data_IF_029575655320
#
_entry.id   IF_029575655320
#
_cell.length_a   1.000
_cell.length_b   1.000
_cell.length_c   1.000
_cell.angle_alpha   90.00
_cell.angle_beta   90.00
_cell.angle_gamma   90.00
#
_symmetry.space_group_name_H-M   'P 1'
#
loop_
_entity.id
_entity.type
_entity.pdbx_description
1 polymer ?
#
# COMPACT_ATOMS: atom_id res chain seq x y z
N UNK A 1 -10.28 11.92 16.33
CA UNK A 1 -10.03 10.87 14.73
C UNK A 1 -9.63 11.79 14.52
N UNK A 2 -8.23 11.25 13.68
CA UNK A 2 -7.02 11.75 12.88
C UNK A 2 -8.12 11.95 11.61
N UNK A 3 -7.62 13.40 11.20
CA UNK A 3 -8.60 13.83 9.73
C UNK A 3 -8.25 12.87 8.72
N UNK A 4 -9.42 12.27 7.98
CA UNK A 4 -9.52 11.56 7.21
C UNK A 4 -8.89 12.12 5.35
N UNK A 5 -8.01 11.47 4.82
CA UNK A 5 -7.71 12.23 4.06
C UNK A 5 -8.64 12.83 2.83
N UNK A 6 -10.11 12.20 2.20
CA UNK A 6 -10.23 12.44 1.72
C UNK A 6 -11.23 13.79 1.87
N UNK A 7 -10.62 14.38 3.36
CA UNK A 7 -11.17 16.11 3.79
C UNK A 7 -10.16 17.05 3.25
N UNK A 8 -8.79 16.87 2.87
CA UNK A 8 -7.69 17.04 2.26
C UNK A 8 -7.72 17.90 0.98
N UNK A 9 -7.47 19.23 0.89
CA UNK A 9 -7.75 19.94 -0.72
C UNK A 9 -6.33 19.25 -1.12
N UNK A 10 -5.96 19.80 -2.68
CA UNK A 10 -5.14 19.82 -3.72
C UNK A 10 -3.75 20.36 -3.47
N UNK A 11 -4.12 21.97 -2.62
CA UNK A 11 -3.26 22.59 -1.80
C UNK A 11 -2.46 22.03 -0.38
N UNK A 12 -3.57 21.40 0.12
CA UNK A 12 -2.00 20.58 1.31
C UNK A 12 -2.10 19.08 0.85
N UNK A 13 -2.90 18.46 -0.15
CA UNK A 13 -1.81 17.34 -0.57
C UNK A 13 -0.09 18.16 -1.21
N UNK A 14 0.07 18.91 -2.45
CA UNK A 14 0.87 19.44 -2.49
C UNK A 14 1.94 20.03 -1.24
N UNK A 15 1.34 20.46 -0.50
CA UNK A 15 2.48 20.46 0.70
C UNK A 15 3.18 19.04 1.86
N UNK A 16 2.18 18.03 0.94
CA UNK A 16 2.48 17.11 2.22
C UNK A 16 3.10 15.41 1.50
N UNK A 17 3.07 15.79 -0.02
CA UNK A 17 3.82 14.74 -0.95
C UNK A 17 5.02 15.00 -0.75
N UNK A 18 5.79 16.22 -0.75
CA UNK A 18 7.37 15.99 -0.42
C UNK A 18 7.85 15.69 0.76
N UNK A 19 6.81 15.67 1.57
CA UNK A 19 7.39 15.41 2.94
C UNK A 19 7.43 13.70 3.23
N UNK A 20 6.36 13.06 2.47
CA UNK A 20 6.44 11.69 2.86
C UNK A 20 7.88 11.08 1.99
N UNK A 21 8.01 9.17 2.93
CA UNK A 21 9.08 8.96 2.94
C UNK A 21 9.04 8.02 1.57
N UNK A 22 10.00 7.82 0.46
CA UNK A 22 10.29 7.50 -0.37
C UNK A 22 8.98 6.73 -1.17
N UNK A 23 9.02 5.00 -0.16
CA UNK A 23 8.04 4.11 -0.36
C UNK A 23 6.54 4.97 -0.44
N UNK A 24 6.04 5.65 0.40
CA UNK A 24 5.02 6.48 -0.02
C UNK A 24 4.76 6.97 -0.73
N UNK A 25 5.98 7.91 -1.70
CA UNK A 25 5.56 8.33 -2.94
C UNK A 25 5.71 7.54 -4.15
N UNK A 26 6.29 6.62 -3.99
CA UNK A 26 6.36 5.02 -4.69
C UNK A 26 5.21 4.73 -4.97
N UNK A 27 4.12 4.27 -3.64
CA UNK A 27 2.80 3.90 -3.67
C UNK A 27 1.90 5.47 -4.38
N UNK A 28 2.03 6.40 -3.44
CA UNK A 28 1.52 7.09 -4.34
C UNK A 28 1.12 7.40 -5.78
N UNK A 29 2.69 7.40 -6.67
CA UNK A 29 2.94 7.55 -7.99
C UNK A 29 2.23 6.25 -8.63
N UNK A 30 2.10 4.99 -8.00
CA UNK A 30 1.83 3.88 -8.72
C UNK A 30 0.04 3.50 -8.14
N UNK A 31 -0.24 3.97 -7.53
CA UNK A 31 -2.00 4.00 -7.15
C UNK A 31 -2.89 5.02 -6.45
N UNK A 32 -2.12 6.12 -6.98
CA UNK A 32 -2.91 7.54 -6.32
C UNK A 32 -2.38 7.69 -4.53
N UNK A 33 -2.47 8.70 -4.36
CA UNK A 33 -2.53 9.24 -3.26
C UNK A 33 -2.69 8.59 -1.79
N UNK A 34 -4.72 8.51 -2.64
CA UNK A 34 -5.31 8.45 -1.69
C UNK A 34 -5.68 6.88 -0.87
N UNK A 35 -5.14 6.21 -1.96
CA UNK A 35 -4.85 4.75 -2.26
C UNK A 35 -4.39 4.32 -1.45
N UNK A 36 -2.32 4.65 -1.53
CA UNK A 36 -1.53 4.98 -1.02
C UNK A 36 -1.71 4.67 0.82
N UNK A 37 -2.17 6.35 0.66
CA UNK A 37 -2.44 6.86 2.36
C UNK A 37 -3.46 5.67 3.46
N UNK A 38 -4.61 5.28 2.33
CA UNK A 38 -5.38 4.43 3.08
C UNK A 38 -4.30 3.37 3.56
N UNK A 39 -3.80 2.63 2.18
CA UNK A 39 -3.16 1.69 2.67
C UNK A 39 -1.78 1.83 3.99
N UNK A 40 -1.42 2.59 3.95
CA UNK A 40 -0.52 3.04 5.19
C UNK A 40 -1.87 3.56 6.61
N UNK A 41 -2.52 4.04 6.64
CA UNK A 41 -3.17 4.20 7.76
C UNK A 41 -3.77 2.88 8.27
N UNK A 42 -4.43 1.89 7.19
CA UNK A 42 -4.98 0.33 7.71
C UNK A 42 -3.81 -0.34 8.41
N UNK A 43 -2.50 -0.35 7.31
CA UNK A 43 -1.92 -1.33 7.53
C UNK A 43 -0.57 -0.78 7.85
N UNK A 44 -0.64 0.18 8.29
CA UNK A 44 0.94 1.04 8.52
C UNK A 44 1.40 0.17 9.41
N UNK A 45 2.85 -0.73 9.34
CA UNK A 45 3.80 -1.01 10.42
C UNK A 45 3.84 -2.57 10.30
N UNK A 46 3.07 -3.38 9.12
CA UNK A 46 2.93 -4.39 8.64
C UNK A 46 4.13 -4.41 7.02
N UNK A 47 4.31 -5.85 7.07
CA UNK A 47 4.53 -6.17 5.98
C UNK A 47 3.94 -6.23 4.94
N UNK A 48 4.22 -5.84 3.88
CA UNK A 48 3.72 -5.99 2.76
C UNK A 48 4.08 -7.01 1.31
N UNK A 49 3.48 -8.12 1.00
CA UNK A 49 3.40 -8.67 -0.26
C UNK A 49 2.26 -8.34 -1.07
N UNK A 50 2.55 -8.08 -2.03
CA UNK A 50 1.79 -7.51 -3.35
C UNK A 50 1.97 -8.58 -4.56
N UNK A 51 1.11 -9.43 -4.86
CA UNK A 51 0.75 -10.34 -5.93
C UNK A 51 0.16 -9.63 -7.14
N UNK A 52 1.49 -10.29 -8.13
CA UNK A 52 1.30 -9.81 -9.55
C UNK A 52 0.10 -10.37 -10.09
N UNK A 53 -0.75 -11.20 -9.85
CA UNK A 53 -1.68 -11.47 -10.01
C UNK A 53 -2.95 -11.57 -8.61
N UNK A 54 -4.64 -12.03 -8.92
CA UNK A 54 -5.16 -12.67 -7.71
C UNK A 54 -4.76 -13.71 -7.29
N UNK A 55 -4.38 -14.47 -6.30
CA UNK A 55 -3.77 -15.64 -6.13
C UNK A 55 -5.25 -16.20 -6.36
N UNK A 56 -4.95 -18.01 -6.47
CA UNK A 56 -5.96 -18.84 -6.34
C UNK A 56 -7.34 -18.92 -5.41
N UNK A 57 -6.51 -19.29 -4.06
CA UNK A 57 -6.53 -19.38 -2.92
C UNK A 57 -5.79 -19.48 -1.86
N UNK A 58 -6.21 -19.72 0.04
CA UNK A 58 -5.18 -19.65 0.64
C UNK A 58 -4.71 -18.63 1.75
N UNK A 59 -3.71 -18.31 2.24
CA UNK A 59 -3.53 -17.31 3.15
C UNK A 59 -3.31 -15.96 2.05
N UNK A 60 -2.15 -16.41 1.14
CA UNK A 60 -2.11 -15.23 0.24
C UNK A 60 -3.44 -14.75 -0.34
N UNK A 61 -4.32 -15.36 -0.80
CA UNK A 61 -5.36 -14.73 -1.51
C UNK A 61 -6.26 -14.20 -0.25
N UNK A 62 -6.20 -14.43 0.82
CA UNK A 62 -7.37 -13.76 2.07
C UNK A 62 -6.65 -12.41 2.06
N UNK A 63 -5.02 -12.11 2.10
CA UNK A 63 -4.62 -11.34 2.37
C UNK A 63 -4.65 -10.16 0.78
N UNK A 64 -4.69 -11.02 -0.09
CA UNK A 64 -4.65 -10.54 -1.57
C UNK A 64 -6.18 -9.44 -1.39
N UNK A 65 -7.54 -9.86 -0.48
CA UNK A 65 -8.75 -9.67 -0.68
C UNK A 65 -8.69 -8.38 0.51
N UNK A 66 -8.09 -8.69 1.75
CA UNK A 66 -7.74 -7.56 2.65
C UNK A 66 -7.56 -6.44 2.27
N UNK A 67 -6.39 -6.53 1.22
CA UNK A 67 -5.68 -5.04 0.29
C UNK A 67 -6.77 -4.58 -0.38
N UNK A 68 -7.24 -5.37 -1.38
CA UNK A 68 -8.48 -5.31 -2.62
C UNK A 68 -9.47 -4.56 -1.89
N UNK A 69 -9.99 -4.62 0.11
CA UNK A 69 -11.17 -3.83 0.33
C UNK A 69 -10.24 -2.58 0.26
N UNK A 70 -9.28 -2.45 0.65
CA UNK A 70 -8.56 -0.80 0.76
C UNK A 70 -8.60 0.11 -0.10
N UNK A 71 -7.93 -0.69 -1.18
CA UNK A 71 -8.01 0.19 -2.21
C UNK A 71 -8.29 -0.24 -3.92
N UNK A 72 -8.98 -1.74 -3.80
CA UNK A 72 -9.56 -1.96 -4.91
C UNK A 72 -8.10 -3.47 -5.33
N UNK A 73 -8.85 -4.31 -6.57
CA UNK A 73 -7.84 -5.00 -6.93
C UNK A 73 -6.75 -4.74 -7.67
N UNK A 74 -7.33 -3.85 -8.71
CA UNK A 74 -6.73 -3.33 -9.91
C UNK A 74 -5.15 -2.63 -9.30
N UNK A 75 -5.52 -2.05 -7.95
CA UNK A 75 -4.33 -1.26 -6.88
C UNK A 75 -3.39 -2.31 -6.70
N UNK A 76 -4.14 -3.19 -6.03
CA UNK A 76 -3.30 -4.17 -5.41
C UNK A 76 -2.26 -5.26 -6.48
N UNK A 77 -3.19 -5.30 -7.64
CA UNK A 77 -2.35 -5.95 -9.02
C UNK A 77 -1.41 -4.65 -9.47
N UNK A 78 -1.37 -3.59 -9.46
CA UNK A 78 -0.36 -2.74 -9.75
C UNK A 78 0.51 -2.53 -8.68
N UNK A 79 0.26 -2.39 -7.86
CA UNK A 79 1.80 -2.84 -7.07
C UNK A 79 2.32 -3.56 -6.72
N UNK A 80 1.98 -5.09 -6.96
CA UNK A 80 2.79 -6.03 -7.42
C UNK A 80 3.59 -6.36 -9.00
N UNK A 81 2.85 -5.17 -9.47
CA UNK A 81 4.11 -5.08 -10.87
C UNK A 81 4.93 -3.95 -10.69
N UNK A 82 4.55 -2.90 -9.78
CA UNK A 82 5.65 -2.18 -9.73
C UNK A 82 6.92 -2.54 -8.71
N UNK A 83 6.33 -3.41 -7.82
CA UNK A 83 7.02 -3.76 -6.40
C UNK A 83 7.29 -5.42 -7.01
N UNK A 84 8.44 -6.09 -7.77
CA UNK A 84 7.84 -7.49 -8.43
C UNK A 84 8.74 -8.44 -7.53
N UNK A 85 9.64 -7.95 -6.58
CA UNK A 85 10.63 -8.85 -6.16
C UNK A 85 11.05 -8.26 -4.84
N UNK A 86 10.32 -7.11 -4.31
CA UNK A 86 11.03 -6.44 -2.89
C UNK A 86 9.80 -6.80 -2.54
N UNK A 87 10.72 -6.85 -0.55
CA UNK A 87 9.88 -7.11 0.58
C UNK A 87 9.07 -5.79 0.60
N UNK A 88 8.28 -4.78 0.74
CA UNK A 88 8.08 -3.06 0.61
C UNK A 88 7.79 -3.81 2.13
N UNK A 89 8.83 -3.04 3.24
CA UNK A 89 8.87 -2.78 4.23
C UNK A 89 8.49 -0.99 4.44
N UNK A 90 7.23 -1.29 4.53
CA UNK A 90 6.74 0.74 5.45
C UNK A 90 7.56 0.58 6.52
N UNK A 91 8.54 1.66 6.86
CA UNK A 91 10.23 1.53 7.18
C UNK A 91 9.39 1.83 8.88
N UNK A 92 9.07 0.68 9.70
CA UNK A 92 8.42 0.78 10.76
C UNK A 92 8.59 -1.05 11.34
N UNK A 93 10.26 -1.83 11.83
CA UNK A 93 10.21 -2.74 12.32
C UNK A 93 10.70 -4.20 11.04
N UNK A 94 11.28 -4.11 11.15
CA UNK A 94 12.27 -5.74 10.90
C UNK A 94 11.52 -6.98 11.24
N UNK A 95 10.68 -7.65 10.89
CA UNK A 95 10.95 -8.99 10.82
C UNK A 95 10.53 -9.86 9.84
N UNK A 96 11.26 -10.80 9.10
CA UNK A 96 11.46 -11.65 8.07
C UNK A 96 10.17 -12.57 8.33
N UNK A 97 9.47 -12.93 7.04
CA UNK A 97 8.70 -14.52 6.99
C UNK A 97 7.83 -14.44 5.59
N UNK A 98 8.67 -14.35 4.37
CA UNK A 98 7.29 -14.54 3.11
C UNK A 98 7.40 -16.07 3.19
N UNK A 99 6.23 -16.57 2.80
CA UNK A 99 5.87 -17.96 2.67
C UNK A 99 5.56 -18.31 1.23
N UNK A 100 6.07 -18.79 1.03
CA UNK A 100 6.64 -19.73 -0.76
C UNK A 100 5.19 -20.56 -1.11
#
# INVERSE_FOLDING_TARGET
>A
MLPKFADLDEQKIALIVPLLPAVAKEFAEAIGLENALNLFAEFGGMNWCFAKSRPPAGIAAQRFEELAAVIGADNVIRLGATFPDEHVHPPLHHRHECFA
#
